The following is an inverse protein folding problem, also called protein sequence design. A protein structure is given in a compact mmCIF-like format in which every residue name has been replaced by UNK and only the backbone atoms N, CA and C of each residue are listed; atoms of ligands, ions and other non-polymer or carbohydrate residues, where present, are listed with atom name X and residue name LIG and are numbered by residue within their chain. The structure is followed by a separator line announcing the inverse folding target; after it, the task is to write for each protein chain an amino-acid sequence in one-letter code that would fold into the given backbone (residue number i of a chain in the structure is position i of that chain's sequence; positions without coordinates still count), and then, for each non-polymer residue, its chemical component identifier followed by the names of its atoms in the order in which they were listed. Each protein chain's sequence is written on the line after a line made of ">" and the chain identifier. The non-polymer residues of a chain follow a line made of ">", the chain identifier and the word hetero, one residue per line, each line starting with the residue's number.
data_IF_572026026310
#
_entry.id   IF_572026026310
#
_cell.length_a   1.000
_cell.length_b   1.000
_cell.length_c   1.000
_cell.angle_alpha   90.00
_cell.angle_beta   90.00
_cell.angle_gamma   90.00
#
_symmetry.space_group_name_H-M   'P 1'
#
loop_
_entity.id
_entity.type
_entity.pdbx_description
1 polymer ?
#
# COMPACT_ATOMS: atom_id res chain seq x y z
N UNK A 1 -7.39 -14.98 2.15
CA UNK A 1 -6.42 -14.23 2.78
C UNK A 1 -7.74 -12.81 3.16
N UNK A 2 -8.03 -12.23 3.87
CA UNK A 2 -8.18 -10.87 3.80
C UNK A 2 -7.33 -9.71 4.79
N UNK A 3 -6.76 -8.72 3.81
CA UNK A 3 -5.63 -8.05 4.34
C UNK A 3 -6.35 -6.90 4.91
N UNK A 4 -6.14 -6.90 6.48
CA UNK A 4 -6.34 -5.57 6.83
C UNK A 4 -5.97 -4.38 6.62
N UNK A 5 -6.92 -3.71 5.53
CA UNK A 5 -5.94 -2.56 5.04
C UNK A 5 -5.94 -1.47 7.17
N UNK A 6 -6.54 -1.20 7.63
CA UNK A 6 -6.54 -0.50 8.60
C UNK A 6 -5.28 -0.35 9.34
N UNK A 7 -4.88 -2.08 9.44
CA UNK A 7 -4.03 -2.47 10.21
C UNK A 7 -2.52 -1.85 9.25
N UNK A 8 -2.46 -2.11 8.23
CA UNK A 8 -1.09 -1.97 6.75
C UNK A 8 -1.49 -0.59 7.25
N UNK A 9 -1.85 0.71 7.30
CA UNK A 9 -1.89 1.94 6.91
C UNK A 9 -1.05 2.66 8.65
N UNK A 10 -1.32 1.88 9.46
CA UNK A 10 -1.11 1.97 11.05
C UNK A 10 0.74 1.48 10.59
N UNK A 11 0.69 0.53 10.60
CA UNK A 11 1.56 -0.46 10.79
C UNK A 11 2.86 0.89 9.90
N UNK A 12 2.69 1.24 8.30
CA UNK A 12 3.09 2.52 8.05
C UNK A 12 3.31 3.83 8.36
N UNK A 13 2.55 3.96 8.69
CA UNK A 13 2.38 5.32 9.51
C UNK A 13 3.79 5.61 11.17
N UNK A 14 3.79 3.70 11.89
CA UNK A 14 4.44 3.95 12.44
C UNK A 14 5.76 3.55 12.59
N UNK A 15 5.92 3.50 11.43
CA UNK A 15 7.22 2.98 10.62
C UNK A 15 7.65 4.28 9.90
N UNK A 16 7.13 5.63 10.05
CA UNK A 16 7.52 6.41 9.55
C UNK A 16 7.49 7.28 8.21
N UNK A 17 7.25 5.49 7.28
CA UNK A 17 7.25 5.68 5.85
C UNK A 17 5.91 6.56 5.44
N UNK A 18 6.38 7.62 4.23
CA UNK A 18 5.26 8.08 3.56
C UNK A 18 5.11 6.99 2.48
N UNK A 19 4.10 6.97 1.55
CA UNK A 19 3.38 6.58 0.56
C UNK A 19 4.48 6.16 -0.54
N UNK A 20 5.11 7.58 -1.03
CA UNK A 20 6.32 7.38 -2.09
C UNK A 20 7.53 6.55 -1.84
N UNK A 21 7.89 6.62 -0.10
CA UNK A 21 8.66 5.49 0.39
C UNK A 21 8.01 4.42 0.16
N UNK A 22 7.22 4.05 0.60
CA UNK A 22 7.18 2.21 0.35
C UNK A 22 6.58 2.56 -1.01
N UNK A 23 6.19 3.02 -1.59
CA UNK A 23 5.79 2.23 -3.30
C UNK A 23 7.21 2.08 -4.00
N UNK A 24 8.51 2.55 -3.90
CA UNK A 24 9.84 3.08 -4.70
C UNK A 24 9.87 2.17 -5.19
N UNK A 25 10.26 1.39 -6.24
CA UNK A 25 10.61 0.49 -7.35
C UNK A 25 9.61 -0.71 -7.19
N UNK A 26 8.54 -0.25 -6.49
CA UNK A 26 7.26 -1.48 -6.66
C UNK A 26 6.24 -0.77 -7.35
N UNK A 27 5.45 0.00 -6.91
CA UNK A 27 3.90 0.64 -7.63
C UNK A 27 4.40 2.23 -7.46
N UNK A 28 3.41 2.78 -8.06
CA UNK A 28 2.89 4.05 -7.82
C UNK A 28 2.65 5.22 -6.57
N UNK A 29 2.60 5.96 -6.54
CA UNK A 29 2.29 5.87 -4.82
C UNK A 29 0.64 6.81 -5.05
N UNK A 30 0.28 6.52 -6.40
CA UNK A 30 -1.54 6.45 -6.26
C UNK A 30 -2.08 5.32 -6.60
N UNK A 31 -1.27 4.30 -6.89
CA UNK A 31 -1.65 3.11 -6.56
C UNK A 31 -1.86 2.66 -4.97
N UNK A 32 -0.72 2.75 -4.59
CA UNK A 32 -0.51 2.86 -2.40
C UNK A 32 -1.89 3.34 -2.35
N UNK A 33 -2.28 4.32 -2.53
CA UNK A 33 -2.85 5.10 -1.79
C UNK A 33 -4.34 4.86 -2.12
N UNK A 34 -4.70 4.32 -3.55
CA UNK A 34 -5.86 3.54 -3.73
C UNK A 34 -5.92 2.27 -2.80
N UNK A 35 -5.34 2.03 -3.11
CA UNK A 35 -5.48 0.54 -1.68
C UNK A 35 -5.74 1.15 -0.65
N UNK A 36 -4.75 1.97 -0.21
CA UNK A 36 -4.89 2.04 1.71
C UNK A 36 -6.51 3.11 1.66
N UNK A 37 -6.84 3.73 0.53
CA UNK A 37 -8.06 4.36 0.87
C UNK A 37 -9.34 3.81 0.57
N UNK A 38 -9.51 2.59 -0.70
CA UNK A 38 -10.76 2.14 -0.95
C UNK A 38 -10.47 0.67 -1.30
N UNK A 39 -9.38 0.14 -0.06
CA UNK A 39 -9.55 -1.55 -0.10
C UNK A 39 -9.22 -2.17 -1.92
N UNK A 40 -8.76 -1.59 -2.86
CA UNK A 40 -8.69 -1.93 -4.09
C UNK A 40 -7.62 -2.77 -4.36
N UNK A 41 -7.14 -3.60 -3.89
CA UNK A 41 -5.98 -4.28 -4.18
C UNK A 41 -5.88 -4.37 -5.95
N UNK A 42 -5.13 -3.79 -6.46
CA UNK A 42 -4.46 -4.05 -8.11
C UNK A 42 -4.42 -5.57 -8.33
N UNK A 43 -5.10 -6.35 -8.91
CA UNK A 43 -4.65 -7.93 -8.80
C UNK A 43 -3.32 -8.16 -8.73
N UNK A 44 -2.92 -9.36 -8.11
CA UNK A 44 -1.14 -9.18 -7.35
C UNK A 44 -0.43 -9.16 -8.90
N UNK A 45 -0.36 -9.08 -9.77
CA UNK A 45 0.34 -9.03 -11.32
C UNK A 45 1.01 -7.48 -11.15
N UNK A 46 1.76 -7.06 -10.01
CA UNK A 46 2.50 -5.87 -10.08
C UNK A 46 3.90 -6.91 -8.99
N UNK A 47 3.87 -7.91 -8.73
CA UNK A 47 4.98 -8.69 -7.97
C UNK A 47 5.92 -9.70 -8.99
N UNK A 48 5.60 -9.19 -10.08
CA UNK A 48 6.82 -9.96 -11.27
C UNK A 48 8.18 -9.26 -11.55
#
# INVERSE_FOLDING_TARGET
>A
MIIDIKKFVQIRKKQKLSQTELCDGICTQSTLGKFENNGRVPSLKILN
#
